data_IF_267786611142
#
_entry.id   IF_267786611142
#
_cell.length_a   1.000
_cell.length_b   1.000
_cell.length_c   1.000
_cell.angle_alpha   90.00
_cell.angle_beta   90.00
_cell.angle_gamma   90.00
#
_symmetry.space_group_name_H-M   'P 1'
#
loop_
_entity.id
_entity.type
_entity.pdbx_description
1 polymer ?
#
# COMPACT_ATOMS: atom_id res chain seq x y z
N UNK A 1 -10.83 21.92 -1.68
CA UNK A 1 -10.42 20.61 -1.54
C UNK A 1 -10.85 19.89 -2.60
N UNK A 2 -11.93 19.35 -3.13
CA UNK A 2 -12.34 18.49 -4.10
C UNK A 2 -11.32 19.06 -5.62
N UNK A 3 -11.62 20.21 -5.81
CA UNK A 3 -10.89 20.11 -7.61
C UNK A 3 -9.07 19.84 -7.39
N UNK A 4 -8.60 20.28 -6.21
CA UNK A 4 -7.54 20.08 -5.55
C UNK A 4 -6.80 18.48 -5.74
N UNK A 5 -7.76 17.94 -5.04
CA UNK A 5 -7.49 16.41 -5.35
C UNK A 5 -7.98 15.48 -6.26
N UNK A 6 -8.71 16.52 -7.32
CA UNK A 6 -8.66 15.85 -8.44
C UNK A 6 -7.74 16.32 -9.68
N UNK A 7 -7.11 17.57 -9.12
CA UNK A 7 -5.85 17.80 -9.76
C UNK A 7 -4.38 17.45 -9.21
N UNK A 8 -4.77 16.77 -8.68
CA UNK A 8 -3.34 16.06 -7.79
C UNK A 8 -2.62 16.98 -7.32
N UNK A 9 -2.80 17.84 -6.91
CA UNK A 9 -2.34 19.23 -6.19
C UNK A 9 -2.00 18.86 -4.74
N UNK A 10 -2.31 17.81 -3.73
CA UNK A 10 -2.60 17.91 -2.42
C UNK A 10 -1.26 16.64 -2.23
N UNK A 11 0.12 17.09 -1.82
CA UNK A 11 0.58 16.17 -1.34
C UNK A 11 -0.47 15.40 -0.36
N UNK A 12 0.32 13.67 -0.12
CA UNK A 12 -0.34 12.61 0.65
C UNK A 12 0.70 11.99 1.11
N UNK A 13 0.69 12.05 2.38
CA UNK A 13 2.08 11.12 3.19
C UNK A 13 1.72 9.94 4.29
N UNK A 14 2.14 9.11 4.48
CA UNK A 14 1.62 8.43 5.64
C UNK A 14 2.90 7.19 5.82
N UNK A 15 2.92 7.39 7.43
CA UNK A 15 3.95 6.37 7.90
C UNK A 15 2.87 5.11 7.77
N UNK A 16 3.33 3.66 7.14
CA UNK A 16 3.18 2.59 7.47
C UNK A 16 4.09 1.62 8.15
N UNK A 17 4.33 0.59 9.03
CA UNK A 17 4.45 -0.84 9.21
C UNK A 17 4.36 -1.34 8.43
N UNK A 18 4.92 -2.44 7.99
CA UNK A 18 5.09 -3.44 6.59
C UNK A 18 5.86 -4.63 7.21
N UNK A 19 5.43 -5.84 7.39
CA UNK A 19 5.92 -6.94 7.66
C UNK A 19 7.05 -7.14 6.62
N UNK A 20 8.25 -7.82 7.65
CA UNK A 20 9.81 -8.03 6.41
C UNK A 20 10.00 -6.36 6.49
N UNK A 21 11.42 -7.10 5.32
CA UNK A 21 12.18 -5.66 4.76
C UNK A 21 11.73 -5.38 3.30
N UNK A 22 11.24 -4.60 2.85
CA UNK A 22 11.22 -4.33 1.74
C UNK A 22 12.27 -4.17 0.33
N UNK A 23 12.58 -4.93 -0.61
CA UNK A 23 13.53 -4.70 -1.03
C UNK A 23 13.21 -4.49 -3.03
N UNK A 24 14.21 -3.25 -3.34
CA UNK A 24 14.81 -2.27 -2.76
C UNK A 24 13.50 -1.66 -1.79
N UNK A 25 14.57 -1.03 -0.75
CA UNK A 25 14.09 -0.09 0.40
C UNK A 25 13.37 1.23 0.43
N UNK A 26 13.17 1.35 -1.16
CA UNK A 26 12.71 2.52 -1.53
C UNK A 26 12.47 2.31 -3.07
N UNK A 27 11.08 2.91 -3.39
CA UNK A 27 10.27 2.18 -4.87
C UNK A 27 9.09 2.70 -4.90
N UNK A 28 9.01 2.71 -6.45
CA UNK A 28 7.62 3.13 -6.61
C UNK A 28 6.59 1.75 -7.20
N UNK A 29 5.13 1.75 -6.39
CA UNK A 29 4.68 0.76 -7.10
C UNK A 29 3.73 1.13 -8.23
N UNK A 30 3.61 0.61 -9.04
CA UNK A 30 2.70 1.28 -10.55
C UNK A 30 1.75 -0.52 -10.78
N UNK A 31 0.77 -0.26 -10.23
CA UNK A 31 0.23 -1.60 -10.01
C UNK A 31 -1.55 -1.41 -10.05
N UNK A 32 -2.21 -1.24 -11.19
CA UNK A 32 -3.75 -1.09 -10.89
C UNK A 32 -3.98 -2.02 -9.94
N UNK A 33 -5.62 -1.44 -9.29
CA UNK A 33 -6.07 -1.63 -7.96
C UNK A 33 -7.55 -1.79 -8.76
N UNK A 34 -8.09 -3.42 -8.40
CA UNK A 34 -9.45 -3.06 -8.54
C UNK A 34 -10.04 -4.10 -7.96
N UNK A 35 -11.76 -4.54 -7.77
CA UNK A 35 -12.07 -5.22 -6.87
C UNK A 35 -11.85 -6.70 -6.59
N UNK A 36 -11.66 -7.45 -5.41
CA UNK A 36 -11.23 -8.79 -6.01
C UNK A 36 -12.32 -9.97 -5.93
N UNK A 37 -12.07 -10.27 -6.66
CA UNK A 37 -13.37 -11.60 -7.09
C UNK A 37 -13.60 -12.47 -6.43
N UNK A 38 -14.96 -12.70 -6.13
CA UNK A 38 -15.62 -12.92 -4.85
C UNK A 38 -15.51 -12.50 -3.18
N UNK A 39 -14.95 -11.10 -3.23
CA UNK A 39 -14.32 -10.85 -2.45
C UNK A 39 -15.59 -9.66 -2.44
N UNK A 40 -16.43 -9.28 -1.51
CA UNK A 40 -17.56 -7.90 -1.51
C UNK A 40 -16.78 -6.58 -0.73
N UNK A 41 -16.25 -7.09 0.11
CA UNK A 41 -15.11 -5.72 0.46
C UNK A 41 -13.76 -5.71 0.08
N UNK A 42 -13.06 -6.73 -0.40
CA UNK A 42 -11.60 -6.96 -1.02
C UNK A 42 -11.01 -6.07 -2.32
N UNK A 43 -10.00 -5.62 -2.07
CA UNK A 43 -9.49 -5.10 -3.95
C UNK A 43 -8.00 -5.87 -3.49
N UNK A 44 -7.86 -6.07 -5.20
CA UNK A 44 -6.55 -6.64 -5.33
C UNK A 44 -6.00 -5.56 -6.77
N UNK A 45 -4.71 -5.78 -6.39
CA UNK A 45 -4.08 -5.63 -8.00
C UNK A 45 -4.57 -6.74 -8.81
N UNK A 46 -5.16 -5.93 -10.14
CA UNK A 46 -5.53 -6.73 -11.48
C UNK A 46 -5.36 -5.50 -12.62
N UNK A 47 -5.13 -6.44 -13.71
CA UNK A 47 -4.80 -5.46 -14.61
C UNK A 47 -5.88 -4.48 -15.37
N UNK A 48 -7.40 -5.41 -14.88
CA UNK A 48 -8.69 -4.18 -15.23
C UNK A 48 -8.54 -3.38 -14.00
N UNK A 49 -7.68 -3.06 -13.19
CA UNK A 49 -7.79 -2.15 -12.33
C UNK A 49 -7.87 -0.99 -12.63
N UNK A 50 -8.02 0.00 -11.66
CA UNK A 50 -7.73 1.74 -11.65
C UNK A 50 -6.05 1.82 -11.64
N UNK A 51 -5.85 2.23 -12.31
CA UNK A 51 -4.44 3.11 -12.28
C UNK A 51 -4.09 2.95 -10.56
N UNK A 52 -3.39 2.89 -10.49
CA UNK A 52 -2.64 3.16 -8.48
C UNK A 52 -1.07 3.65 -9.02
N UNK A 53 -0.62 4.29 -8.30
CA UNK A 53 0.99 4.24 -7.85
C UNK A 53 0.92 4.94 -6.23
N UNK A 54 1.62 4.24 -5.64
CA UNK A 54 2.18 4.33 -4.19
C UNK A 54 4.00 4.57 -4.42
N UNK A 55 4.67 5.16 -3.95
CA UNK A 55 5.89 5.58 -3.96
C UNK A 55 5.88 5.41 -1.97
N UNK A 56 7.18 4.94 -2.17
CA UNK A 56 8.29 4.72 -0.35
C UNK A 56 9.46 4.59 -0.15
N UNK A 57 9.59 4.99 0.99
CA UNK A 57 11.31 4.95 1.28
C UNK A 57 11.22 4.06 2.73
N UNK A 58 11.90 3.47 3.28
CA UNK A 58 12.10 2.55 4.62
C UNK A 58 12.95 3.54 5.35
N UNK A 59 12.01 3.97 6.44
CA UNK A 59 12.90 4.80 6.83
C UNK A 59 13.75 4.03 8.67
N UNK A 60 12.94 2.83 8.84
CA UNK A 60 13.38 1.98 9.99
C UNK A 60 13.02 0.74 9.70
N UNK A 61 14.41 -0.02 10.18
CA UNK A 61 14.09 -1.79 9.80
C UNK A 61 14.16 -2.09 10.92
N UNK A 62 13.55 -3.24 11.94
CA UNK A 62 12.99 -3.58 13.13
C UNK A 62 13.81 -5.27 12.45
N UNK A 63 13.83 -6.47 13.28
CA UNK A 63 13.62 -7.96 13.49
C UNK A 63 12.99 -8.08 12.68
N UNK A 64 11.70 -7.87 12.22
CA UNK A 64 10.52 -8.80 11.49
C UNK A 64 9.69 -8.24 10.62
N UNK A 65 10.23 -6.50 10.52
CA UNK A 65 9.19 -5.14 9.97
C UNK A 65 10.06 -4.13 9.93
N UNK A 66 9.66 -3.12 8.72
CA UNK A 66 9.82 -1.86 8.79
C UNK A 66 8.73 -0.78 8.39
N UNK A 67 9.00 0.48 9.05
CA UNK A 67 8.27 1.84 8.87
C UNK A 67 9.18 1.99 7.59
N UNK A 68 7.70 2.40 7.14
CA UNK A 68 7.89 3.34 5.62
C UNK A 68 7.30 4.72 5.53
N UNK A 69 8.32 5.42 4.88
CA UNK A 69 6.98 6.61 4.43
C UNK A 69 6.36 6.34 2.99
N UNK A 70 5.49 6.71 2.93
CA UNK A 70 4.61 6.34 1.79
C UNK A 70 4.32 7.67 1.19
N UNK A 71 4.40 7.94 -0.28
CA UNK A 71 3.68 9.04 -0.47
C UNK A 71 2.63 8.68 -1.68
N UNK A 72 1.55 8.93 -2.10
CA UNK A 72 0.62 8.73 -2.69
C UNK A 72 0.40 9.97 -3.91
N UNK A 73 1.03 9.20 -5.42
CA UNK A 73 0.48 9.79 -6.54
C UNK A 73 -1.22 10.25 -6.37
N UNK A 74 -1.86 8.31 -6.66
CA UNK A 74 -2.89 8.28 -6.41
C UNK A 74 -3.91 8.32 -5.26
N UNK A 75 -5.28 7.86 -4.99
CA UNK A 75 -6.11 7.55 -3.92
C UNK A 75 -6.92 6.33 -4.06
N UNK A 76 -6.41 5.40 -4.73
CA UNK A 76 -7.38 4.61 -3.98
C UNK A 76 -7.93 3.80 -2.90
N UNK A 77 -8.73 3.20 -3.09
CA UNK A 77 -10.05 2.66 -2.05
C UNK A 77 -8.59 1.18 -1.58
N UNK A 78 -8.06 1.49 -0.07
CA UNK A 78 -6.77 0.36 0.32
C UNK A 78 -5.70 0.19 -0.12
N UNK A 79 -5.26 1.51 -0.95
CA UNK A 79 -4.27 1.29 -1.98
C UNK A 79 -2.71 1.35 -1.66
N UNK A 80 -2.59 2.06 -0.17
CA UNK A 80 -1.47 1.40 0.89
C UNK A 80 -1.48 -0.12 0.97
N UNK A 81 -2.48 -0.57 1.55
CA UNK A 81 -2.48 -2.11 2.20
C UNK A 81 -2.62 -3.47 1.04
N UNK A 82 -2.97 -2.81 -0.25
CA UNK A 82 -3.55 -3.83 -1.02
C UNK A 82 -1.91 -4.10 -2.05
N UNK A 83 -1.22 -2.44 -2.10
CA UNK A 83 0.01 -2.95 -2.33
C UNK A 83 1.25 -3.40 -2.12
N UNK A 84 0.77 -2.78 -0.93
CA UNK A 84 2.25 -3.54 0.02
C UNK A 84 2.17 -5.17 0.23
N UNK A 85 0.74 -5.49 0.27
CA UNK A 85 0.29 -6.87 0.55
C UNK A 85 0.89 -8.11 -0.58
N UNK A 86 1.08 -6.82 -2.07
CA UNK A 86 1.25 -7.54 -2.80
C UNK A 86 2.49 -7.88 -3.21
N UNK A 87 3.42 -6.89 -2.76
CA UNK A 87 5.28 -6.84 -2.41
C UNK A 87 5.37 -8.32 -1.48
N UNK A 88 4.16 -9.05 -0.92
CA UNK A 88 4.30 -9.68 0.09
C UNK A 88 5.07 -8.93 1.36
N UNK A 89 4.96 -7.97 1.71
CA UNK A 89 4.92 -7.12 3.10
C UNK A 89 3.36 -6.13 3.70
N UNK A 90 3.01 -7.02 3.78
CA UNK A 90 1.05 -6.52 4.33
C UNK A 90 1.62 -5.47 5.39
N UNK A 91 0.82 -4.45 5.78
CA UNK A 91 0.77 -3.71 6.54
C UNK A 91 0.37 -4.37 8.16
N UNK A 92 1.39 -4.71 8.83
CA UNK A 92 0.92 -4.62 10.24
C UNK A 92 0.21 -4.89 10.81
N UNK A 93 -0.54 -5.64 11.15
CA UNK A 93 -2.17 -6.20 12.00
C UNK A 93 -3.14 -6.15 10.51
N UNK A 94 -3.15 -6.05 9.77
CA UNK A 94 -3.73 -6.40 8.57
C UNK A 94 -4.24 -7.61 8.23
N UNK A 95 -5.41 -7.63 9.24
CA UNK A 95 -6.05 -8.88 8.88
C UNK A 95 -6.69 -9.15 7.76
N UNK A 96 -7.12 -8.51 6.78
CA UNK A 96 -8.00 -8.07 5.43
C UNK A 96 -6.96 -9.15 4.65
N UNK A 97 -5.51 -8.44 4.63
CA UNK A 97 -4.79 -8.45 3.26
C UNK A 97 -3.80 -9.64 3.88
N UNK A 98 -3.89 -10.48 4.82
CA UNK A 98 -2.82 -11.89 5.00
C UNK A 98 -1.78 -11.13 6.10
N UNK A 99 -1.55 -9.89 6.63
CA UNK A 99 -0.54 -9.78 7.60
C UNK A 99 -0.60 -11.08 9.13
N UNK A 100 0.86 -11.83 8.98
CA UNK A 100 0.79 -12.65 9.61
C UNK A 100 0.35 -11.87 11.51
N UNK A 101 -0.54 -12.54 11.73
CA UNK A 101 -1.08 -12.11 13.09
C UNK A 101 0.02 -11.83 13.93
N UNK A 102 0.95 -12.93 14.31
CA UNK A 102 2.23 -12.85 15.93
C UNK A 102 2.71 -11.78 15.52
N UNK A 103 2.97 -10.97 14.19
CA UNK A 103 3.97 -9.95 14.31
C UNK A 103 3.10 -8.41 14.25
N UNK A 104 1.82 -8.74 14.99
CA UNK A 104 1.00 -7.34 15.50
C UNK A 104 1.40 -6.66 16.63
#
# INVERSE_FOLDING_TARGET
LKRAFKQRTVDKRYHAVVQGHPDPSSGTIDAPIGRHRGGEWKFAVTEGGRHSITHYDTLEMFRAASLVDVHLETGRTHQIRVHFAALHHPCVGDLTYGADPVLA
#
